data_IF_530804125021
#
_entry.id   IF_530804125021
#
_cell.length_a   1.000
_cell.length_b   1.000
_cell.length_c   1.000
_cell.angle_alpha   90.00
_cell.angle_beta   90.00
_cell.angle_gamma   90.00
#
_symmetry.space_group_name_H-M   'P 1'
#
loop_
_entity.id
_entity.type
_entity.pdbx_description
1 polymer ?
#
# COMPACT_ATOMS: atom_id res chain seq x y z
N UNK A 1 1.56 -11.99 -11.70
CA UNK A 1 2.76 -12.31 -10.85
C UNK A 1 3.34 -10.71 -9.72
N UNK A 2 3.67 -10.70 -8.75
CA UNK A 2 4.13 -9.88 -8.02
C UNK A 2 5.78 -9.55 -8.29
N UNK A 3 6.20 -8.44 -9.38
CA UNK A 3 7.46 -7.86 -9.44
C UNK A 3 7.80 -7.02 -9.19
N UNK A 4 8.91 -5.86 -9.11
CA UNK A 4 9.20 -4.79 -9.03
C UNK A 4 8.95 -3.82 -10.50
N UNK A 5 8.31 -3.31 -10.48
CA UNK A 5 8.09 -1.80 -11.51
C UNK A 5 9.06 -1.81 -12.57
N UNK A 6 10.26 -1.69 -12.43
CA UNK A 6 11.65 -1.05 -12.82
C UNK A 6 10.78 -0.63 -14.63
N UNK A 7 9.67 0.33 -14.34
CA UNK A 7 9.21 1.32 -15.53
C UNK A 7 8.06 0.58 -16.31
N UNK A 8 7.49 -0.82 -15.55
CA UNK A 8 6.46 -1.58 -16.37
C UNK A 8 5.02 -0.87 -16.67
N UNK A 9 4.60 -0.50 -15.37
CA UNK A 9 3.32 0.40 -15.45
C UNK A 9 4.00 1.65 -14.88
N UNK A 10 3.56 2.78 -16.09
CA UNK A 10 3.90 3.94 -16.03
C UNK A 10 2.97 4.83 -14.97
N UNK A 11 3.39 5.89 -13.85
CA UNK A 11 2.53 6.32 -13.15
C UNK A 11 2.91 5.89 -11.15
N UNK A 12 3.66 4.47 -11.69
CA UNK A 12 4.60 4.55 -10.04
C UNK A 12 5.98 3.95 -10.19
N UNK A 13 6.07 4.35 -8.84
CA UNK A 13 7.65 4.16 -8.85
C UNK A 13 8.54 3.04 -9.70
N UNK A 14 10.01 2.90 -9.63
CA UNK A 14 10.53 1.53 -10.12
C UNK A 14 10.63 0.67 -8.92
N UNK A 15 10.62 0.95 -8.05
CA UNK A 15 10.49 -0.27 -6.59
C UNK A 15 9.23 -0.37 -6.05
N UNK A 16 8.20 0.13 -6.80
CA UNK A 16 6.56 -0.10 -6.92
C UNK A 16 6.86 -1.89 -6.71
N UNK A 17 6.05 -2.67 -6.42
CA UNK A 17 5.63 -3.87 -6.69
C UNK A 17 4.22 -3.66 -7.53
N UNK A 18 4.63 -3.95 -8.18
CA UNK A 18 3.22 -4.77 -9.67
C UNK A 18 3.03 -5.83 -9.79
N UNK A 19 1.44 -6.52 -9.91
CA UNK A 19 1.28 -7.39 -10.39
C UNK A 19 0.74 -7.02 -12.21
N UNK A 20 2.06 -7.92 -12.61
CA UNK A 20 2.12 -8.11 -14.08
C UNK A 20 1.66 -8.94 -14.88
N UNK A 21 1.10 -9.49 -16.38
CA UNK A 21 2.11 -10.79 -17.16
C UNK A 21 3.66 -10.76 -16.89
N UNK A 22 3.72 -11.86 -16.83
CA UNK A 22 5.62 -11.88 -16.80
C UNK A 22 5.85 -13.28 -17.53
N UNK A 23 6.72 -13.64 -18.16
CA UNK A 23 7.43 -14.41 -19.29
C UNK A 23 8.42 -15.40 -18.15
N UNK A 24 8.37 -16.31 -17.83
CA UNK A 24 8.81 -16.56 -16.61
C UNK A 24 9.90 -17.62 -17.53
N UNK A 25 11.53 -18.14 -16.85
CA UNK A 25 12.19 -19.10 -17.55
C UNK A 25 13.46 -19.25 -16.30
N UNK A 26 14.48 -20.12 -16.22
CA UNK A 26 15.36 -20.73 -15.39
C UNK A 26 15.78 -19.17 -15.25
N UNK A 27 16.36 -17.90 -15.31
CA UNK A 27 16.51 -16.63 -14.89
C UNK A 27 15.29 -15.99 -13.88
N UNK A 28 14.06 -16.53 -13.75
CA UNK A 28 13.02 -15.46 -13.22
C UNK A 28 12.09 -14.99 -14.05
N UNK A 29 11.50 -14.40 -13.56
CA UNK A 29 10.43 -13.44 -14.00
C UNK A 29 10.55 -12.37 -14.65
N UNK A 30 10.18 -12.27 -15.38
CA UNK A 30 10.36 -10.92 -16.72
C UNK A 30 8.96 -10.20 -16.92
N UNK A 31 9.21 -8.98 -16.48
CA UNK A 31 7.72 -8.23 -16.84
C UNK A 31 7.38 -8.13 -18.02
N UNK A 32 5.88 -8.28 -18.63
CA UNK A 32 6.36 -8.01 -20.21
C UNK A 32 5.00 -6.34 -19.90
N UNK A 33 5.80 -6.01 -21.37
CA UNK A 33 5.41 -4.45 -21.17
C UNK A 33 3.64 -4.61 -21.15
N UNK A 34 2.85 -3.03 -20.65
CA UNK A 34 1.33 -3.46 -20.99
C UNK A 34 1.18 -1.85 -21.63
N UNK A 35 -0.13 -1.58 -22.19
CA UNK A 35 -0.34 -0.31 -22.30
C UNK A 35 -0.61 0.33 -21.06
N UNK A 36 -0.29 1.45 -20.86
CA UNK A 36 -0.55 2.28 -19.73
C UNK A 36 -1.86 2.88 -18.90
N UNK A 37 -1.89 2.46 -17.72
CA UNK A 37 -3.40 2.82 -17.20
C UNK A 37 -3.11 4.22 -17.37
N UNK A 38 -4.61 4.39 -17.58
CA UNK A 38 -5.14 5.46 -18.03
C UNK A 38 -6.70 6.08 -17.11
N UNK A 39 -6.95 7.44 -17.33
CA UNK A 39 -7.84 7.71 -15.89
C UNK A 39 -7.97 7.19 -15.05
N UNK A 40 -9.58 6.67 -14.76
CA UNK A 40 -9.88 5.55 -13.59
C UNK A 40 -9.08 4.72 -13.04
N UNK A 41 -8.46 4.00 -13.90
CA UNK A 41 -7.63 2.92 -13.36
C UNK A 41 -6.54 3.17 -13.00
N UNK A 42 -5.91 4.13 -13.26
CA UNK A 42 -4.27 4.88 -13.02
C UNK A 42 -5.03 5.35 -11.76
N UNK A 43 -6.08 6.34 -11.63
CA UNK A 43 -6.04 7.04 -10.25
C UNK A 43 -6.28 6.10 -9.26
N UNK A 44 -6.85 4.76 -9.33
CA UNK A 44 -7.36 3.57 -8.26
C UNK A 44 -6.16 3.50 -7.62
N UNK A 45 -5.08 2.51 -8.81
CA UNK A 45 -3.90 1.74 -8.42
C UNK A 45 -3.03 3.07 -7.80
N UNK A 46 -2.83 4.18 -8.07
CA UNK A 46 -1.78 5.50 -7.48
C UNK A 46 -2.55 5.06 -5.76
N UNK A 47 -3.91 5.64 -5.83
CA UNK A 47 -4.56 5.94 -4.46
C UNK A 47 -4.21 4.38 -3.51
N UNK A 48 -4.45 3.40 -4.07
CA UNK A 48 -4.04 1.77 -3.56
C UNK A 48 -2.38 2.30 -3.43
N UNK A 49 -1.75 2.42 -3.77
CA UNK A 49 -0.52 2.20 -3.62
C UNK A 49 0.12 3.06 -3.02
N UNK A 50 -0.44 4.51 -2.59
CA UNK A 50 -0.35 5.54 -1.58
C UNK A 50 -0.74 4.90 0.01
N UNK A 51 -1.85 4.18 0.02
CA UNK A 51 -2.10 3.26 0.89
C UNK A 51 -1.04 2.34 1.48
N UNK A 52 -0.73 1.39 0.28
CA UNK A 52 0.20 0.65 0.25
C UNK A 52 1.73 1.03 1.24
N UNK A 53 2.15 2.61 0.69
CA UNK A 53 3.19 3.13 1.51
C UNK A 53 3.12 3.67 2.79
N UNK A 54 2.21 3.85 3.15
CA UNK A 54 1.37 4.72 4.48
C UNK A 54 1.56 3.10 5.17
N UNK A 55 1.32 2.07 4.76
CA UNK A 55 1.22 1.02 5.84
C UNK A 55 2.22 0.21 5.75
N UNK A 56 3.66 0.74 5.01
CA UNK A 56 4.58 0.25 5.03
C UNK A 56 5.53 0.62 6.10
N UNK A 57 5.36 2.23 5.90
CA UNK A 57 5.71 2.84 7.08
C UNK A 57 4.92 2.74 8.41
N UNK A 58 4.02 2.40 8.81
CA UNK A 58 3.30 2.30 10.18
C UNK A 58 4.31 0.60 10.29
N UNK A 59 4.26 -0.20 9.49
CA UNK A 59 4.98 -1.49 9.79
C UNK A 59 6.34 -1.31 9.97
N UNK A 60 7.08 -0.95 9.31
CA UNK A 60 8.99 -0.62 9.52
C UNK A 60 9.24 0.65 10.57
N UNK A 61 7.87 1.61 10.93
CA UNK A 61 8.62 2.70 12.13
C UNK A 61 7.88 2.63 13.13
N UNK A 62 6.54 2.04 13.26
CA UNK A 62 5.59 1.80 14.55
C UNK A 62 4.68 3.43 14.49
N UNK A 63 4.85 3.94 13.34
CA UNK A 63 4.03 5.21 13.29
C UNK A 63 2.49 4.66 13.14
N UNK A 64 1.90 5.26 14.66
CA UNK A 64 0.56 5.17 14.49
C UNK A 64 -0.59 6.17 13.65
N UNK A 65 0.35 7.41 13.47
CA UNK A 65 0.08 8.65 12.34
C UNK A 65 -0.12 7.97 11.05
N UNK A 66 1.07 6.96 10.57
CA UNK A 66 1.41 6.55 9.42
C UNK A 66 -0.27 5.37 9.37
N UNK A 67 -0.46 4.73 10.26
CA UNK A 67 -1.92 3.86 9.70
C UNK A 67 -2.86 4.53 10.07
N UNK A 68 -3.19 5.68 10.55
CA UNK A 68 -4.11 6.37 10.40
C UNK A 68 -4.51 6.93 8.88
N UNK A 69 -3.25 7.43 8.36
CA UNK A 69 -3.25 8.03 6.87
C UNK A 69 -3.58 7.02 6.13
N UNK A 70 -2.87 5.68 5.91
CA UNK A 70 -3.69 4.97 5.34
C UNK A 70 -4.80 4.18 5.21
N UNK A 71 -5.81 4.04 6.23
CA UNK A 71 -6.88 3.93 6.43
C UNK A 71 -7.62 5.25 5.72
N UNK A 72 -7.22 6.21 6.22
CA UNK A 72 -8.19 7.60 6.05
C UNK A 72 -8.48 7.79 4.65
N UNK A 73 -7.20 7.07 3.69
CA UNK A 73 -6.54 7.45 2.30
C UNK A 73 -7.71 5.61 1.34
N UNK A 74 -7.71 4.99 2.27
CA UNK A 74 -8.50 3.62 1.64
C UNK A 74 -9.96 3.80 0.76
N UNK A 75 -10.11 3.55 -0.57
CA UNK A 75 -11.07 3.54 -0.96
C UNK A 75 -12.38 3.14 -0.40
N UNK A 76 -12.08 2.47 0.67
CA UNK A 76 -13.26 1.58 0.97
C UNK A 76 -13.60 2.02 2.57
N UNK A 77 -12.87 3.32 3.01
CA UNK A 77 -12.90 3.69 4.23
C UNK A 77 -13.58 4.75 3.79
N UNK A 78 -15.22 5.31 4.37
CA UNK A 78 -15.67 6.37 4.16
C UNK A 78 -15.40 7.95 4.96
N UNK A 79 -14.59 8.08 5.74
CA UNK A 79 -14.14 8.99 6.64
C UNK A 79 -12.63 8.51 7.55
N UNK A 80 -12.23 10.08 7.65
CA UNK A 80 -11.20 10.20 8.97
C UNK A 80 -11.72 9.56 9.98
N UNK A 81 -13.01 9.84 10.23
CA UNK A 81 -13.45 9.26 11.64
C UNK A 81 -13.97 7.44 12.09
N UNK A 82 -14.37 7.04 11.00
CA UNK A 82 -14.42 5.88 10.55
C UNK A 82 -12.74 5.34 10.29
N UNK A 83 -12.03 5.74 9.91
CA UNK A 83 -10.55 5.41 10.05
C UNK A 83 -10.32 5.33 11.39
N UNK A 84 -10.15 6.55 12.04
CA UNK A 84 -9.56 6.38 13.49
C UNK A 84 -10.33 5.10 14.03
N UNK A 85 -11.93 4.88 14.11
CA UNK A 85 -12.32 3.83 15.14
C UNK A 85 -11.80 2.59 14.63
N UNK A 86 -11.85 2.69 13.28
CA UNK A 86 -11.06 1.35 12.64
C UNK A 86 -9.70 1.35 13.01
N UNK A 87 -8.98 1.42 13.32
CA UNK A 87 -7.50 1.31 14.07
C UNK A 87 -7.66 1.74 15.39
N UNK A 88 -8.44 2.31 16.24
CA UNK A 88 -8.49 1.50 17.78
C UNK A 88 -8.89 0.61 17.93
N UNK A 89 -9.92 -0.12 17.01
CA UNK A 89 -10.10 -1.42 16.97
C UNK A 89 -9.22 -2.36 17.36
N UNK A 90 -9.02 -2.37 15.51
CA UNK A 90 -7.69 -3.02 15.14
C UNK A 90 -6.30 -3.63 16.36
N UNK A 91 -5.84 -1.98 16.74
CA UNK A 91 -5.28 -1.83 17.94
C UNK A 91 -5.74 -3.06 19.32
N UNK A 92 -6.72 -2.70 19.17
CA UNK A 92 -7.31 -3.28 20.51
C UNK A 92 -7.27 -4.60 20.72
N UNK A 93 -8.37 -5.36 19.57
CA UNK A 93 -8.54 -6.61 18.84
C UNK A 93 -7.84 -7.40 18.52
N UNK A 94 -6.47 -6.81 17.69
CA UNK A 94 -5.16 -7.91 17.46
C UNK A 94 -4.19 -7.22 18.33
N UNK A 95 -3.53 -8.38 18.77
CA UNK A 95 -2.43 -8.28 19.51
C UNK A 95 -1.35 -8.33 18.52
N UNK A 96 -1.23 -8.25 17.48
CA UNK A 96 0.00 -8.46 16.46
C UNK A 96 0.27 -7.21 16.08
N UNK A 97 -0.65 -6.24 16.48
CA UNK A 97 -0.63 -5.02 15.73
C UNK A 97 -0.15 -3.86 17.19
N UNK A 98 -0.06 -4.89 18.47
CA UNK A 98 0.39 -4.12 19.42
C UNK A 98 2.10 -2.96 19.36
N UNK A 99 3.06 -3.09 18.48
CA UNK A 99 3.63 -2.01 17.59
C UNK A 99 3.29 -0.72 17.52
N UNK A 100 2.30 -0.58 17.39
CA UNK A 100 1.68 0.57 16.69
C UNK A 100 1.05 1.47 18.13
N UNK A 101 0.68 1.09 19.36
CA UNK A 101 0.57 1.26 20.75
C UNK A 101 1.98 2.01 20.99
N UNK A 102 2.73 1.83 20.77
CA UNK A 102 3.80 2.39 21.70
C UNK A 102 4.68 3.45 21.19
N UNK A 103 4.29 4.68 20.13
CA UNK A 103 4.58 5.77 19.45
C UNK A 103 3.77 7.03 19.26
N UNK A 104 3.42 7.56 20.69
CA UNK A 104 2.73 9.00 20.37
C UNK A 104 3.72 9.57 19.53
N UNK A 105 3.63 10.38 18.38
CA UNK A 105 4.44 11.60 18.00
C UNK A 105 5.09 12.05 18.86
N UNK A 106 6.43 12.08 18.66
CA UNK A 106 7.73 12.79 19.57
C UNK A 106 8.18 13.77 18.58
#
# INVERSE_FOLDING_TARGET
LNVRNRGTLTGLDDDAVVEVPCLVDGNGARPVTADPLTGHALGLVTTVKAVDRAVLEAATTGSRAAALRALATHPLVDSVTVARRLLERYETDSPHLGYLRGKADR
#
